data_IF_263476520612
#
_entry.id   IF_263476520612
#
_cell.length_a   1.000
_cell.length_b   1.000
_cell.length_c   1.000
_cell.angle_alpha   90.00
_cell.angle_beta   90.00
_cell.angle_gamma   90.00
#
_symmetry.space_group_name_H-M   'P 1'
#
loop_
_entity.id
_entity.type
_entity.pdbx_description
1 polymer ?
#
# COMPACT_ATOMS: atom_id res chain seq x y z
N UNK A 1 20.24 15.45 12.67
CA UNK A 1 18.81 15.81 11.98
C UNK A 1 17.53 15.90 13.10
N UNK A 2 17.42 17.00 13.77
CA UNK A 2 16.33 16.87 15.12
C UNK A 2 15.11 16.13 14.65
N UNK A 3 14.12 15.52 15.19
CA UNK A 3 13.10 14.57 14.38
C UNK A 3 12.09 14.92 15.15
N UNK A 4 11.18 16.58 14.62
CA UNK A 4 10.38 17.45 15.48
C UNK A 4 9.33 16.16 15.75
N UNK A 5 8.93 16.41 16.93
CA UNK A 5 7.74 15.57 17.40
C UNK A 5 6.47 16.13 16.22
N UNK A 6 5.17 14.82 15.96
CA UNK A 6 3.92 15.53 15.39
C UNK A 6 3.25 16.16 15.51
N UNK A 7 2.85 16.76 16.97
CA UNK A 7 2.51 17.51 17.70
C UNK A 7 2.74 18.66 17.91
N UNK A 8 4.63 19.05 18.06
CA UNK A 8 4.98 20.79 17.34
C UNK A 8 4.83 20.78 16.18
N UNK A 9 4.80 20.42 14.82
CA UNK A 9 4.72 20.25 13.55
C UNK A 9 3.40 21.03 13.40
N UNK A 10 2.23 20.15 13.99
CA UNK A 10 0.86 20.75 14.05
C UNK A 10 0.57 21.89 14.75
N UNK A 11 1.02 22.10 15.86
CA UNK A 11 1.01 23.89 16.61
C UNK A 11 1.92 24.67 15.47
N UNK A 12 2.77 24.54 14.98
CA UNK A 12 3.54 25.27 14.31
C UNK A 12 2.60 25.87 13.09
N UNK A 13 2.08 24.52 12.41
CA UNK A 13 1.41 24.90 11.10
C UNK A 13 -0.12 25.37 11.46
N UNK A 14 -0.56 25.34 12.68
CA UNK A 14 -1.41 25.82 13.30
C UNK A 14 -1.94 27.25 13.55
N UNK A 15 -0.77 27.51 14.19
CA UNK A 15 -0.30 29.46 14.97
C UNK A 15 -0.42 29.82 12.91
N UNK A 16 0.33 28.96 11.71
CA UNK A 16 1.16 30.03 10.73
C UNK A 16 -0.57 29.83 9.62
N UNK A 17 -1.58 29.08 9.85
CA UNK A 17 -2.72 29.16 8.79
C UNK A 17 -3.40 30.83 8.93
N UNK A 18 -3.56 30.74 7.64
CA UNK A 18 -4.89 31.67 7.40
C UNK A 18 -6.06 32.20 7.92
N UNK A 19 -6.67 30.98 7.99
CA UNK A 19 -7.67 30.35 8.74
C UNK A 19 -8.59 29.12 8.85
N UNK A 20 -9.46 28.89 9.99
CA UNK A 20 -9.62 27.21 10.50
C UNK A 20 -9.91 26.76 9.21
N UNK A 21 -10.42 26.80 8.44
CA UNK A 21 -11.20 26.49 7.16
C UNK A 21 -10.03 25.76 6.47
N UNK A 22 -8.82 26.70 6.09
CA UNK A 22 -7.67 26.35 5.37
C UNK A 22 -7.10 25.05 6.30
N UNK A 23 -6.99 25.05 7.49
CA UNK A 23 -6.61 24.13 8.49
C UNK A 23 -7.27 22.43 7.95
N UNK A 24 -8.67 22.83 8.16
CA UNK A 24 -9.13 21.74 7.93
C UNK A 24 -9.02 21.14 6.61
N UNK A 25 -8.84 22.00 5.63
CA UNK A 25 -8.55 21.37 4.27
C UNK A 25 -7.10 20.58 4.12
N UNK A 26 -6.17 21.29 5.31
CA UNK A 26 -4.61 20.89 5.17
C UNK A 26 -5.08 19.28 5.30
N UNK A 27 -6.08 19.08 6.78
CA UNK A 27 -5.74 17.91 7.39
C UNK A 27 -6.51 16.98 6.79
N UNK A 28 -7.45 17.52 5.90
CA UNK A 28 -8.46 16.54 4.91
C UNK A 28 -7.21 16.15 4.12
N UNK A 29 -6.68 16.83 3.32
CA UNK A 29 -5.79 16.84 2.25
C UNK A 29 -4.54 15.58 3.28
N UNK A 30 -4.04 15.98 4.08
CA UNK A 30 -2.69 14.90 4.79
C UNK A 30 -3.62 13.53 5.18
N UNK A 31 -5.04 13.61 5.49
CA UNK A 31 -5.45 12.37 5.75
C UNK A 31 -6.01 11.80 4.51
N UNK A 32 -6.38 11.94 3.60
CA UNK A 32 -6.14 11.76 2.16
C UNK A 32 -4.93 11.06 1.20
N UNK A 33 -3.39 12.29 1.67
CA UNK A 33 -2.54 11.48 0.87
C UNK A 33 -1.77 10.15 2.01
N UNK A 34 -2.52 10.45 2.81
CA UNK A 34 -2.05 9.14 4.25
C UNK A 34 -2.81 7.66 3.77
N UNK A 35 -4.13 8.31 3.72
CA UNK A 35 -4.77 6.82 3.14
C UNK A 35 -4.90 6.92 1.63
N UNK A 36 -4.10 7.51 0.32
CA UNK A 36 -3.96 7.27 -0.60
C UNK A 36 -2.16 6.46 -1.24
N UNK A 37 -1.50 6.99 0.02
CA UNK A 37 -0.11 6.66 -0.08
C UNK A 37 0.09 4.83 -0.48
N UNK A 38 -0.74 4.21 -0.11
CA UNK A 38 -0.75 2.63 0.16
C UNK A 38 -0.96 2.44 -1.21
N UNK A 39 -1.72 2.61 -1.98
CA UNK A 39 -2.34 2.18 -3.17
C UNK A 39 -1.44 3.34 -4.52
N UNK A 40 -0.82 4.08 -4.29
CA UNK A 40 0.94 4.60 -5.12
C UNK A 40 1.83 3.72 -5.07
N UNK A 41 2.08 3.52 -3.73
CA UNK A 41 3.12 2.39 -2.89
C UNK A 41 3.17 1.50 -3.87
N UNK A 42 1.96 0.75 -3.50
CA UNK A 42 1.52 -0.34 -3.71
C UNK A 42 2.09 -0.40 -5.36
N UNK A 43 1.43 0.24 -6.47
CA UNK A 43 1.93 0.44 -7.89
C UNK A 43 3.00 0.43 -8.10
N UNK A 44 4.03 2.10 -7.08
CA UNK A 44 5.50 1.83 -7.46
C UNK A 44 5.89 0.70 -7.48
N UNK A 45 5.91 0.12 -5.83
CA UNK A 45 7.11 -1.00 -5.68
C UNK A 45 6.94 -2.48 -6.19
N UNK A 46 5.76 -2.89 -6.53
CA UNK A 46 4.86 -3.63 -7.28
C UNK A 46 5.20 -3.29 -9.04
N UNK A 47 5.42 -1.94 -9.39
CA UNK A 47 5.81 -1.60 -11.36
C UNK A 47 4.80 -2.05 -11.87
N UNK A 48 3.37 -1.54 -11.42
CA UNK A 48 1.85 -1.77 -12.05
C UNK A 48 1.78 -0.20 -12.73
N UNK A 49 1.02 -0.42 -13.47
CA UNK A 49 0.20 0.59 -14.22
C UNK A 49 -1.23 0.56 -13.65
N UNK A 50 -1.92 1.74 -13.27
CA UNK A 50 -2.83 1.93 -13.32
C UNK A 50 -3.80 0.83 -13.87
N UNK A 51 -3.84 0.32 -14.62
CA UNK A 51 -4.91 -0.65 -15.70
C UNK A 51 -4.35 -1.99 -14.92
N UNK A 52 -3.05 -2.44 -14.20
CA UNK A 52 -3.05 -3.15 -13.86
C UNK A 52 -3.19 -3.41 -12.47
N UNK A 53 -3.28 -2.36 -11.76
CA UNK A 53 -3.69 -2.36 -10.76
C UNK A 53 -5.35 -2.24 -10.49
N UNK A 54 -6.07 -1.56 -11.60
CA UNK A 54 -7.39 -1.38 -11.53
C UNK A 54 -7.85 -3.34 -11.45
N UNK A 55 -6.98 -3.87 -12.76
CA UNK A 55 -7.21 -5.47 -12.59
C UNK A 55 -7.28 -6.29 -11.35
N UNK A 56 -6.30 -6.21 -10.56
CA UNK A 56 -5.81 -6.76 -9.11
C UNK A 56 -7.17 -6.28 -7.79
N UNK A 57 -7.82 -4.82 -8.50
CA UNK A 57 -8.97 -4.71 -7.24
C UNK A 57 -10.25 -5.61 -8.44
N UNK A 58 -10.22 -5.66 -8.99
CA UNK A 58 -11.54 -6.06 -9.98
C UNK A 58 -12.37 -4.83 -9.93
N UNK A 59 -11.58 -4.09 -10.91
CA UNK A 59 -12.51 -2.53 -10.96
C UNK A 59 -11.66 -1.77 -12.08
N UNK A 60 -12.82 -0.59 -12.80
CA UNK A 60 -12.09 0.22 -13.77
C UNK A 60 -11.64 1.02 -13.77
N UNK A 61 -10.54 0.87 -14.75
CA UNK A 61 -9.44 1.96 -14.60
C UNK A 61 -9.84 3.60 -14.27
N UNK A 62 -11.00 3.56 -14.41
CA UNK A 62 -12.02 5.03 -14.19
C UNK A 62 -12.12 4.81 -13.05
N UNK A 63 -12.24 4.03 -12.15
CA UNK A 63 -13.15 3.60 -10.62
C UNK A 63 -11.67 3.36 -10.00
N UNK A 64 -10.94 2.63 -10.15
CA UNK A 64 -9.64 2.74 -9.50
C UNK A 64 -8.82 4.41 -9.35
N UNK A 65 -8.87 5.26 -10.90
CA UNK A 65 -7.94 6.74 -10.77
C UNK A 65 -9.05 7.36 -9.96
N UNK A 66 -10.58 7.36 -9.69
CA UNK A 66 -10.93 8.49 -8.73
C UNK A 66 -10.75 7.93 -7.02
N UNK A 67 -10.50 5.87 -6.72
CA UNK A 67 -9.93 6.03 -5.77
C UNK A 67 -8.27 7.04 -5.19
N UNK A 68 -7.59 7.44 -6.08
CA UNK A 68 -6.25 7.73 -5.68
C UNK A 68 -6.66 9.12 -5.70
N UNK A 69 -7.34 10.07 -6.32
CA UNK A 69 -7.82 11.27 -6.11
C UNK A 69 -8.83 11.40 -4.69
N UNK A 70 -9.66 10.99 -4.66
CA UNK A 70 -11.09 10.53 -3.53
C UNK A 70 -10.71 9.57 -2.64
N UNK A 71 -9.74 9.06 -2.61
CA UNK A 71 -9.68 7.83 -1.36
C UNK A 71 -10.54 6.63 -1.74
N UNK A 72 -10.22 5.62 -0.89
CA UNK A 72 -10.63 4.25 -1.46
C UNK A 72 -11.97 4.07 -0.20
N UNK A 73 -12.87 3.45 -0.78
CA UNK A 73 -14.33 3.31 -1.16
C UNK A 73 -14.25 2.20 0.57
N UNK A 74 -14.40 2.49 1.83
CA UNK A 74 -14.88 1.10 3.26
C UNK A 74 -14.90 -0.26 2.57
N UNK A 75 -16.11 -0.81 2.13
CA UNK A 75 -15.85 -1.65 1.55
C UNK A 75 -14.44 -2.55 1.23
N UNK A 76 -13.63 -1.68 0.54
CA UNK A 76 -12.10 -1.83 -0.18
C UNK A 76 -11.09 -1.77 0.62
N UNK A 77 -11.12 -1.27 2.06
CA UNK A 77 -10.14 -0.94 3.11
C UNK A 77 -9.54 -1.91 3.30
N UNK A 78 -10.18 -2.66 3.61
CA UNK A 78 -9.50 -4.23 4.13
C UNK A 78 -8.13 -4.81 3.25
N UNK A 79 -8.95 -5.12 1.69
CA UNK A 79 -7.94 -5.51 0.59
C UNK A 79 -6.79 -4.60 0.22
N UNK A 80 -6.90 -3.02 0.57
CA UNK A 80 -5.83 -2.37 0.70
C UNK A 80 -5.11 -2.33 1.52
N UNK A 81 -5.50 -2.74 2.19
CA UNK A 81 -4.85 -2.91 4.25
C UNK A 81 -3.98 -4.15 3.92
N UNK A 82 -4.16 -4.81 3.20
CA UNK A 82 -3.66 -6.37 3.17
C UNK A 82 -2.74 -6.43 2.03
N UNK A 83 -2.55 -5.67 1.01
CA UNK A 83 -1.67 -5.71 -0.04
C UNK A 83 -0.48 -4.52 0.18
N UNK A 84 -0.88 -3.30 0.93
CA UNK A 84 -0.15 -2.24 1.88
C UNK A 84 0.80 -3.40 2.84
N UNK A 85 0.45 -4.21 3.67
CA UNK A 85 0.73 -4.90 4.39
C UNK A 85 2.05 -5.84 3.90
N UNK A 86 1.49 -6.69 2.83
CA UNK A 86 2.35 -7.11 1.62
C UNK A 86 3.86 -6.49 1.34
N UNK A 87 3.02 -5.15 0.80
CA UNK A 87 4.46 -4.25 0.27
C UNK A 87 5.21 -3.89 0.94
N UNK A 88 4.96 -3.38 2.72
CA UNK A 88 5.76 -2.96 3.84
C UNK A 88 6.86 -4.34 3.97
N UNK A 89 6.11 -5.53 4.27
CA UNK A 89 6.90 -6.46 4.93
C UNK A 89 7.86 -6.34 3.35
N UNK A 90 7.94 -6.96 2.00
CA UNK A 90 8.66 -6.59 1.07
C UNK A 90 9.49 -5.77 1.30
N UNK A 91 9.17 -4.19 1.21
CA UNK A 91 9.89 -2.88 1.10
C UNK A 91 11.05 -2.86 1.93
N UNK A 92 10.61 -3.58 3.57
CA UNK A 92 11.66 -4.04 4.65
C UNK A 92 12.33 -4.95 4.04
N UNK A 93 12.61 -5.92 3.70
CA UNK A 93 13.31 -6.99 3.66
C UNK A 93 14.02 -7.30 1.92
N UNK A 94 13.77 -6.41 1.17
CA UNK A 94 14.08 -6.23 -0.50
C UNK A 94 14.43 -5.19 -0.80
N UNK A 95 15.41 -5.18 -1.67
CA UNK A 95 15.91 -4.19 -1.98
C UNK A 95 14.90 -3.82 -3.43
N UNK A 96 14.42 -2.52 -3.22
CA UNK A 96 13.20 -1.59 -3.99
C UNK A 96 13.11 -2.41 -5.16
N UNK A 97 14.47 -2.67 -6.19
CA UNK A 97 14.17 -2.84 -7.48
C UNK A 97 14.16 -4.50 -7.77
N UNK A 98 14.03 -4.58 -6.78
CA UNK A 98 13.99 -5.86 -6.61
C UNK A 98 12.16 -6.76 -6.46
N UNK A 99 11.78 -5.93 -5.81
CA UNK A 99 10.06 -6.30 -5.57
C UNK A 99 9.45 -7.06 -7.00
N UNK A 100 9.26 -5.84 -8.04
CA UNK A 100 8.71 -6.08 -9.53
C UNK A 100 8.83 -7.26 -10.06
N UNK A 101 9.89 -8.22 -9.66
CA UNK A 101 10.38 -9.69 -10.09
C UNK A 101 10.21 -10.11 -9.20
N UNK A 102 10.20 -10.29 -7.98
CA UNK A 102 9.95 -11.44 -6.95
C UNK A 102 8.10 -11.77 -6.88
N UNK A 103 7.61 -10.34 -6.42
CA UNK A 103 5.88 -10.55 -6.54
C UNK A 103 5.42 -11.11 -8.17
N UNK A 104 5.94 -11.43 -9.09
CA UNK A 104 6.11 -12.05 -10.54
C UNK A 104 6.44 -13.40 -10.86
N UNK A 105 7.50 -13.55 -9.81
CA UNK A 105 7.61 -15.01 -9.90
C UNK A 105 7.09 -16.72 -9.11
N UNK A 106 6.48 -17.11 -9.76
CA UNK A 106 5.93 -18.24 -9.25
C UNK A 106 6.57 -19.01 -8.54
N UNK A 107 6.13 -19.55 -7.42
CA UNK A 107 6.67 -19.90 -5.79
C UNK A 107 5.97 -21.28 -5.75
N UNK A 108 6.70 -22.45 -5.18
CA UNK A 108 5.89 -23.55 -4.91
C UNK A 108 5.41 -23.91 -3.81
N UNK A 109 5.37 -23.00 -2.73
CA UNK A 109 4.70 -22.51 -1.61
C UNK A 109 3.79 -21.75 -1.81
N UNK A 110 3.43 -21.38 -3.06
CA UNK A 110 2.05 -20.85 -3.91
C UNK A 110 1.45 -21.44 -4.66
N UNK A 111 1.41 -22.74 -4.91
CA UNK A 111 1.33 -23.94 -6.19
C UNK A 111 1.96 -23.47 -7.46
N UNK A 112 2.79 -23.15 -7.13
CA UNK A 112 3.21 -22.73 -8.81
C UNK A 112 2.84 -21.30 -9.40
N UNK A 113 1.99 -20.56 -8.58
CA UNK A 113 1.58 -19.25 -8.65
C UNK A 113 2.53 -18.21 -8.01
N UNK A 114 2.26 -16.90 -8.47
CA UNK A 114 3.08 -15.64 -8.27
C UNK A 114 1.93 -15.08 -7.01
N UNK A 115 2.81 -14.13 -6.50
CA UNK A 115 2.06 -13.11 -5.71
C UNK A 115 1.10 -12.05 -6.30
N UNK A 116 1.64 -11.40 -7.32
CA UNK A 116 0.53 -10.80 -8.41
C UNK A 116 -0.68 -11.67 -8.69
N UNK A 117 -0.53 -12.91 -9.28
CA UNK A 117 -1.55 -13.38 -9.33
C UNK A 117 -2.76 -14.07 -8.70
N UNK A 118 -2.22 -14.21 -7.40
CA UNK A 118 -2.73 -14.40 -6.33
C UNK A 118 -3.98 -13.13 -5.82
N UNK A 119 -3.19 -11.76 -6.03
CA UNK A 119 -3.86 -11.07 -6.21
C UNK A 119 -4.70 -10.12 -6.93
N UNK A 120 -4.44 -10.37 -8.76
CA UNK A 120 -5.47 -10.50 -9.67
C UNK A 120 -6.82 -11.77 -9.37
N UNK A 121 -6.57 -12.39 -8.49
CA UNK A 121 -7.89 -13.30 -7.81
C UNK A 121 -8.38 -12.67 -7.02
N UNK A 122 -8.47 -11.63 -6.61
CA UNK A 122 -8.75 -10.77 -5.33
C UNK A 122 -8.07 -11.94 -3.94
N UNK A 123 -7.21 -12.66 -4.03
CA UNK A 123 -6.86 -13.28 -2.70
C UNK A 123 -5.44 -12.51 -2.29
N UNK A 124 -6.20 -11.35 -1.39
CA UNK A 124 -5.77 -10.17 -0.69
C UNK A 124 -4.74 -10.51 1.13
N UNK A 125 -5.86 -10.96 1.20
CA UNK A 125 -5.12 -11.99 2.86
C UNK A 125 -4.07 -12.93 2.43
N UNK A 126 -4.53 -13.78 1.48
CA UNK A 126 -3.63 -15.09 1.15
C UNK A 126 -2.29 -14.27 0.12
N UNK A 127 -2.04 -13.01 -0.34
CA UNK A 127 -1.23 -12.26 -0.32
C UNK A 127 0.05 -11.55 0.64
N UNK A 128 -1.04 -10.95 2.16
CA UNK A 128 0.24 -11.23 3.04
C UNK A 128 0.62 -12.25 3.77
N UNK A 129 -0.64 -13.08 3.95
CA UNK A 129 0.07 -14.07 4.51
C UNK A 129 1.13 -15.26 4.00
N UNK A 130 1.14 -15.13 2.86
CA UNK A 130 2.16 -15.70 1.80
C UNK A 130 3.69 -14.55 2.08
N UNK A 131 3.38 -13.38 2.18
CA UNK A 131 4.87 -12.14 2.70
C UNK A 131 5.28 -13.03 3.66
N UNK A 132 4.29 -12.90 4.39
CA UNK A 132 4.42 -12.97 6.23
C UNK A 132 5.07 -14.38 6.35
N UNK A 133 5.14 -15.77 5.45
CA UNK A 133 5.68 -16.66 5.52
C UNK A 133 6.88 -17.15 4.92
N UNK A 134 7.17 -15.85 3.39
CA UNK A 134 8.33 -15.98 2.96
C UNK A 134 9.46 -15.81 3.99
N UNK A 135 9.18 -14.52 5.13
CA UNK A 135 9.62 -14.52 5.50
C UNK A 135 10.29 -14.77 7.30
N UNK A 136 9.27 -15.89 7.45
CA UNK A 136 9.31 -16.04 8.85
C UNK A 136 10.90 -17.00 9.35
N UNK A 137 11.40 -16.69 10.11
CA UNK A 137 12.64 -16.78 10.22
C UNK A 137 12.42 -18.09 11.00
N UNK A 138 11.60 -18.54 11.89
CA UNK A 138 11.20 -19.47 12.89
C UNK A 138 11.36 -20.73 11.67
N UNK A 139 11.06 -20.90 10.76
CA UNK A 139 11.54 -22.53 9.71
C UNK A 139 12.83 -22.49 9.47
N UNK A 140 13.54 -21.60 9.95
CA UNK A 140 14.91 -21.61 9.58
C UNK A 140 15.75 -22.26 10.38
N UNK A 141 15.49 -22.20 12.02
CA UNK A 141 16.31 -22.81 13.01
C UNK A 141 15.31 -24.03 13.55
N UNK A 142 14.76 -24.63 12.77
CA UNK A 142 14.44 -26.15 12.98
C UNK A 142 14.70 -27.22 12.14
#
# INVERSE_FOLDING_TARGET
MTVRSPTAVAADLAAQAPDPAWLRALADALDRRVRTQPLERFMTLWDLSRSEAARVFGVSRQAFSKWLTQGVPPGRAPAVAALAAATDQLDRRLKRERIPAVVRRPARMLAGRSLLELAHQGRYEAVRDAVEAMFDLRRVQA
#
